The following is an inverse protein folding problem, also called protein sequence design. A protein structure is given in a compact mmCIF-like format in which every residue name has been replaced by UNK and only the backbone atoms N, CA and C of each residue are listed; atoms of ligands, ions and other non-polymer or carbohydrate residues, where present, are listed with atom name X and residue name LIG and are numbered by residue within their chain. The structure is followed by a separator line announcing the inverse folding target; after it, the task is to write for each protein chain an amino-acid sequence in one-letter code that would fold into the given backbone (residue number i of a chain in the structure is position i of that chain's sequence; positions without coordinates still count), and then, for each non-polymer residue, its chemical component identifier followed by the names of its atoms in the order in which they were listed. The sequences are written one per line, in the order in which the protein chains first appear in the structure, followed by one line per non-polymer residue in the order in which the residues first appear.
data_IF_390945454062
#
_entry.id   IF_390945454062
#
_cell.length_a   1.000
_cell.length_b   1.000
_cell.length_c   1.000
_cell.angle_alpha   90.00
_cell.angle_beta   90.00
_cell.angle_gamma   90.00
#
_symmetry.space_group_name_H-M   'P 1'
#
loop_
_entity.id
_entity.type
_entity.pdbx_description
1 polymer ?
#
# COMPACT_ATOMS: atom_id res chain seq x y z
N UNK A 1 7.51 1.72 2.00
CA UNK A 1 7.62 0.60 2.52
C UNK A 1 8.74 0.03 2.28
N UNK A 2 8.98 -0.44 2.80
CA UNK A 2 10.37 -1.37 1.97
C UNK A 2 9.99 -3.35 1.50
N UNK A 3 10.92 -3.53 0.71
CA UNK A 3 10.47 -4.60 0.71
C UNK A 3 10.47 -5.95 1.29
N UNK A 4 11.12 -5.55 3.01
CA UNK A 4 11.66 -6.21 3.51
C UNK A 4 10.17 -6.58 4.39
N UNK A 5 9.62 -6.00 4.56
CA UNK A 5 8.23 -5.30 5.11
C UNK A 5 7.18 -5.81 4.69
N UNK A 6 6.87 -6.06 3.30
CA UNK A 6 6.17 -6.63 1.74
C UNK A 6 6.06 -8.09 2.05
N UNK A 7 7.45 -8.74 2.12
CA UNK A 7 7.75 -10.58 2.21
C UNK A 7 7.37 -11.09 3.21
N UNK A 8 6.78 -10.22 4.64
CA UNK A 8 5.82 -10.81 5.63
C UNK A 8 4.57 -10.80 5.51
N UNK A 9 3.81 -10.21 4.52
CA UNK A 9 2.61 -9.94 3.95
C UNK A 9 2.10 -11.07 3.46
N UNK A 10 0.45 -11.65 3.33
CA UNK A 10 0.27 -12.59 2.30
C UNK A 10 -0.13 -12.36 1.18
N UNK A 11 0.87 -12.32 0.29
CA UNK A 11 0.84 -12.26 -0.88
C UNK A 11 0.28 -12.84 -1.95
N UNK A 12 -0.31 -12.23 -2.97
CA UNK A 12 -0.80 -13.28 -4.14
C UNK A 12 0.12 -13.02 -4.96
N UNK A 13 0.28 -14.29 -6.17
CA UNK A 13 1.01 -14.53 -7.22
C UNK A 13 0.79 -13.59 -8.07
N UNK A 14 1.99 -12.93 -9.24
CA UNK A 14 1.73 -12.21 -10.22
C UNK A 14 0.75 -11.21 -10.36
N UNK A 15 1.86 -10.52 -11.48
CA UNK A 15 0.96 -9.48 -11.92
C UNK A 15 -0.23 -9.51 -12.73
N UNK A 16 -1.11 -8.20 -12.78
CA UNK A 16 -2.18 -8.74 -13.47
C UNK A 16 -2.08 -8.69 -14.81
N UNK A 17 -3.15 -9.12 -15.71
CA UNK A 17 -3.27 -9.25 -16.72
C UNK A 17 -3.13 -7.54 -17.49
N UNK A 18 -2.29 -7.40 -18.41
CA UNK A 18 -2.11 -6.38 -19.28
C UNK A 18 -3.35 -6.14 -20.38
N UNK A 19 -3.56 -4.70 -20.58
CA UNK A 19 -4.40 -4.77 -21.72
C UNK A 19 -5.69 -4.84 -21.72
N UNK A 20 -6.35 -5.47 -20.50
CA UNK A 20 -7.25 -5.57 -20.12
C UNK A 20 -8.29 -5.24 -18.58
N UNK A 21 -9.20 -4.58 -18.80
CA UNK A 21 -9.82 -3.23 -18.03
C UNK A 21 -10.57 -4.62 -16.61
N UNK A 22 -9.87 -3.66 -15.37
CA UNK A 22 -10.53 -4.62 -14.15
C UNK A 22 -11.32 -3.31 -13.53
N UNK A 23 -11.80 -4.12 -12.05
CA UNK A 23 -12.84 -3.40 -11.15
C UNK A 23 -11.33 -3.30 -10.26
N UNK A 24 -11.20 -1.88 -9.64
CA UNK A 24 -9.71 -1.85 -8.72
C UNK A 24 -10.11 -2.45 -7.26
N UNK A 25 -10.70 -2.12 -6.91
CA UNK A 25 -11.41 -2.81 -5.22
C UNK A 25 -11.44 -4.42 -5.37
N UNK A 26 -12.03 -4.93 -6.46
CA UNK A 26 -11.64 -6.42 -6.72
C UNK A 26 -10.76 -7.29 -6.65
N UNK A 27 -9.47 -6.39 -6.75
CA UNK A 27 -8.57 -7.05 -7.18
C UNK A 27 -7.67 -7.85 -6.47
N UNK A 28 -8.49 -7.04 -5.00
CA UNK A 28 -7.92 -8.39 -3.52
C UNK A 28 -9.05 -8.10 -2.76
N UNK A 29 -8.99 -9.06 -1.85
CA UNK A 29 -9.86 -9.40 -0.87
C UNK A 29 -9.23 -9.40 0.80
N UNK A 30 -10.09 -9.22 1.41
CA UNK A 30 -9.98 -9.00 2.95
C UNK A 30 -9.85 -11.02 3.54
N UNK A 31 -8.22 -11.03 4.23
CA UNK A 31 -9.03 -12.12 4.64
C UNK A 31 -8.40 -12.20 6.32
N UNK A 32 -9.16 -13.16 7.10
CA UNK A 32 -9.16 -13.03 8.42
C UNK A 32 -7.43 -12.97 8.93
N UNK A 33 -7.30 -11.71 10.32
CA UNK A 33 -6.08 -11.57 10.85
C UNK A 33 -4.60 -10.97 10.05
N UNK A 34 -5.16 -10.46 8.67
CA UNK A 34 -3.90 -10.75 7.82
C UNK A 34 -3.83 -8.91 7.26
N UNK A 35 -2.92 -8.59 6.69
CA UNK A 35 -2.64 -7.70 5.69
C UNK A 35 -2.80 -8.73 4.27
N UNK A 36 -3.27 -8.24 3.22
CA UNK A 36 -3.69 -9.04 2.03
C UNK A 36 -2.40 -8.03 1.16
N UNK A 37 -1.38 -9.07 0.05
CA UNK A 37 -0.77 -7.91 -1.00
C UNK A 37 -1.14 -8.30 -2.00
N UNK A 38 -1.56 -7.93 -3.69
CA UNK A 38 -1.45 -8.58 -4.57
C UNK A 38 -0.81 -7.22 -5.70
N UNK A 39 0.42 -7.90 -6.09
CA UNK A 39 1.12 -7.38 -7.55
C UNK A 39 0.27 -6.51 -8.27
N UNK A 40 -0.02 -5.52 -8.98
CA UNK A 40 -0.73 -5.29 -9.89
C UNK A 40 0.41 -5.18 -11.00
N UNK A 41 1.75 -4.50 -11.04
CA UNK A 41 2.82 -4.39 -11.77
C UNK A 41 4.29 -4.35 -10.44
N UNK A 42 5.17 -5.26 -11.01
CA UNK A 42 6.52 -4.97 -10.46
C UNK A 42 7.88 -4.52 -11.35
N UNK A 43 8.91 -4.12 -10.72
CA UNK A 43 9.87 -3.55 -11.98
C UNK A 43 10.84 -3.25 -10.95
N UNK A 44 12.00 -2.81 -11.46
CA UNK A 44 13.10 -2.35 -10.83
C UNK A 44 12.81 -1.48 -10.33
N UNK A 45 12.46 -0.74 -11.80
CA UNK A 45 12.42 1.26 -10.94
C UNK A 45 10.93 1.19 -10.18
N UNK A 46 10.53 0.03 -9.78
CA UNK A 46 8.68 0.95 -9.32
C UNK A 46 8.09 -0.46 -9.07
N UNK A 47 7.03 -0.03 -8.57
CA UNK A 47 6.00 -1.11 -8.57
C UNK A 47 4.24 -0.74 -8.11
N UNK A 48 3.74 -1.15 -8.29
CA UNK A 48 2.59 -0.81 -7.96
C UNK A 48 1.85 -2.24 -7.51
N UNK A 49 1.14 -2.06 -5.62
CA UNK A 49 0.59 -3.18 -5.25
C UNK A 49 -0.66 -2.61 -4.53
N UNK A 50 -1.83 -3.64 -4.84
CA UNK A 50 -2.91 -3.79 -3.82
C UNK A 50 -2.92 -4.11 -2.51
N UNK A 51 -3.21 -3.60 -1.79
CA UNK A 51 -2.98 -3.80 -0.51
C UNK A 51 -4.56 -4.13 0.20
N UNK A 52 -5.08 -5.05 1.48
CA UNK A 52 -6.37 -5.07 2.23
C UNK A 52 -5.72 -5.10 3.16
N UNK A 53 -6.08 -4.62 4.48
CA UNK A 53 -6.52 -4.62 5.76
C UNK A 53 -7.43 -4.74 6.32
N UNK A 54 -7.41 -6.23 6.75
CA UNK A 54 -8.69 -6.13 7.94
C UNK A 54 -8.53 -5.54 9.37
N UNK A 55 -9.52 -5.80 9.41
CA UNK A 55 -9.97 -4.75 10.93
C UNK A 55 -8.37 -4.72 11.34
N UNK A 56 -8.32 -4.28 12.77
CA UNK A 56 -7.08 -4.10 13.61
C UNK A 56 -5.65 -4.15 12.85
N UNK A 57 -5.61 -4.19 11.59
CA UNK A 57 -4.75 -4.31 10.79
C UNK A 57 -4.00 -3.36 10.46
N UNK A 58 -2.50 -2.96 10.50
CA UNK A 58 -1.62 -1.88 9.53
C UNK A 58 -0.12 -2.59 9.92
N UNK A 59 0.30 -1.20 9.51
CA UNK A 59 2.19 -1.38 8.90
C UNK A 59 2.44 -0.31 10.14
N UNK A 60 3.86 -0.84 10.56
CA UNK A 60 4.47 -0.73 11.65
C UNK A 60 5.48 0.47 10.57
N UNK A 61 6.01 1.57 12.16
CA UNK A 61 6.70 2.49 11.16
C UNK A 61 8.00 2.14 10.31
N UNK A 62 8.07 2.51 9.34
CA UNK A 62 9.17 2.75 8.63
C UNK A 62 10.01 3.96 7.72
N UNK A 63 10.80 3.91 7.54
CA UNK A 63 11.51 4.59 6.97
C UNK A 63 11.87 4.19 5.36
N UNK A 64 11.16 4.72 4.15
CA UNK A 64 12.24 4.13 2.88
C UNK A 64 12.77 4.95 1.98
N UNK A 65 14.31 4.46 1.20
CA UNK A 65 14.73 5.52 0.36
C UNK A 65 13.64 5.95 -0.66
N UNK A 66 12.47 5.38 -0.87
CA UNK A 66 11.84 5.73 -1.89
C UNK A 66 10.39 6.52 -1.86
N UNK A 67 9.98 7.64 -2.89
CA UNK A 67 9.15 8.01 -2.71
C UNK A 67 7.50 7.12 -3.10
N UNK A 68 7.18 7.10 -2.31
CA UNK A 68 5.29 6.26 -2.98
C UNK A 68 4.44 6.92 -2.65
N UNK A 69 3.46 6.42 -3.21
CA UNK A 69 1.93 7.02 -3.19
C UNK A 69 0.73 6.50 -3.10
N UNK A 70 0.08 6.18 -1.21
CA UNK A 70 -1.14 5.58 -1.25
C UNK A 70 -2.44 6.15 -1.72
N UNK A 71 -2.89 5.37 -2.06
CA UNK A 71 -4.39 6.12 -2.78
C UNK A 71 -5.83 4.94 -2.07
N UNK A 72 -6.24 5.39 -1.31
CA UNK A 72 -7.51 4.58 -0.61
C UNK A 72 -8.42 4.08 -1.53
N UNK A 73 -8.87 2.64 -1.66
CA UNK A 73 -9.92 2.39 -3.00
C UNK A 73 -11.04 1.67 -2.02
N UNK A 74 -11.04 1.54 -0.65
CA UNK A 74 -11.92 1.12 -0.19
C UNK A 74 -11.72 1.17 1.49
N UNK A 75 -13.05 1.63 2.30
CA UNK A 75 -13.01 1.88 3.38
C UNK A 75 -12.06 3.01 3.71
N UNK A 76 -11.44 3.61 5.26
CA UNK A 76 -10.77 5.03 5.55
C UNK A 76 -9.49 4.46 6.15
N UNK A 77 -9.05 5.11 5.87
CA UNK A 77 -7.07 4.66 6.65
C UNK A 77 -6.75 5.76 6.96
N UNK A 78 -6.08 5.59 8.49
CA UNK A 78 -5.63 6.49 9.00
C UNK A 78 -3.68 6.09 8.93
N UNK A 79 -3.07 7.23 8.11
CA UNK A 79 -1.80 7.19 7.36
C UNK A 79 -1.04 8.15 8.30
N UNK A 80 0.31 7.80 8.96
CA UNK A 80 0.86 9.01 9.81
C UNK A 80 2.61 9.15 9.04
N UNK A 81 2.76 10.08 8.69
CA UNK A 81 3.94 10.57 7.72
C UNK A 81 4.52 11.81 9.17
N UNK A 82 5.59 11.71 8.91
CA UNK A 82 6.66 12.47 9.42
C UNK A 82 6.02 12.92 11.10
N UNK A 83 5.32 11.89 11.70
CA UNK A 83 4.62 12.47 12.72
C UNK A 83 3.22 13.00 12.80
N UNK A 84 2.49 13.10 11.39
CA UNK A 84 1.59 13.76 11.41
C UNK A 84 0.53 13.19 10.61
N UNK A 85 -0.33 12.74 11.38
CA UNK A 85 -1.76 11.62 11.08
C UNK A 85 -2.38 12.16 10.08
N UNK A 86 -3.19 11.25 8.70
CA UNK A 86 -3.96 11.98 8.14
C UNK A 86 -4.95 10.99 8.36
N UNK A 87 -6.48 10.91 7.76
CA UNK A 87 -7.35 10.00 7.80
C UNK A 87 -7.98 10.20 6.50
N UNK A 88 -7.88 9.24 5.56
CA UNK A 88 -8.07 9.07 4.43
C UNK A 88 -9.17 8.59 3.89
N UNK A 89 -10.20 9.02 3.22
CA UNK A 89 -11.32 8.29 2.76
C UNK A 89 -10.86 8.02 0.99
N UNK A 90 -11.82 6.80 0.51
CA UNK A 90 -12.09 6.33 -0.47
C UNK A 90 -11.79 7.45 -1.54
N UNK A 91 -10.85 7.53 -2.41
CA UNK A 91 -10.63 8.56 -3.68
C UNK A 91 -9.76 9.61 -3.14
N UNK A 92 -9.33 9.33 -2.01
CA UNK A 92 -8.05 10.01 -1.17
C UNK A 92 -6.64 9.55 -1.28
N UNK A 93 -5.89 10.63 -1.30
CA UNK A 93 -4.33 9.87 -1.68
C UNK A 93 -3.27 10.76 -0.67
N UNK A 94 -2.14 9.86 -0.60
CA UNK A 94 -1.10 10.62 0.02
C UNK A 94 0.12 10.34 -0.45
N UNK A 95 1.17 11.09 -0.78
CA UNK A 95 2.48 11.26 -0.93
C UNK A 95 3.31 11.06 0.16
N UNK A 96 4.09 9.92 0.19
CA UNK A 96 5.05 10.10 1.60
C UNK A 96 6.48 9.75 0.98
N UNK A 97 6.92 10.63 1.56
CA UNK A 97 8.31 11.06 0.98
C UNK A 97 9.71 10.13 1.59
N UNK A 98 10.53 10.23 0.58
CA UNK A 98 11.67 9.03 0.67
C UNK A 98 12.43 9.85 2.03
N UNK A 99 12.97 9.25 2.78
CA UNK A 99 13.94 9.22 4.35
C UNK A 99 12.64 10.13 5.23
N UNK A 100 11.26 9.98 4.86
CA UNK A 100 10.70 10.35 6.17
C UNK A 100 9.66 8.98 6.54
N UNK A 101 9.48 9.06 8.47
CA UNK A 101 9.37 7.65 8.75
C UNK A 101 7.06 7.72 7.89
N UNK A 102 6.74 6.90 7.90
CA UNK A 102 5.72 6.64 7.87
C UNK A 102 5.24 5.37 8.79
N UNK A 103 3.73 5.29 8.92
CA UNK A 103 2.96 4.44 9.85
C UNK A 103 1.38 3.97 9.69
N UNK A 104 1.11 2.86 8.73
CA UNK A 104 -0.34 2.75 8.58
C UNK A 104 -0.97 2.36 9.91
N UNK A 105 -1.58 3.09 10.19
CA UNK A 105 -2.32 2.71 11.40
C UNK A 105 -3.59 1.42 11.63
N UNK A 106 -3.48 0.89 12.96
CA UNK A 106 -4.81 -0.20 12.56
C UNK A 106 -6.04 0.52 12.73
N UNK A 107 -6.96 0.61 11.83
CA UNK A 107 -8.29 0.71 12.02
C UNK A 107 -9.28 -0.45 11.40
N UNK A 108 -10.52 -0.09 11.13
CA UNK A 108 -11.37 -0.89 10.27
C UNK A 108 -10.40 -1.86 9.33
N UNK A 109 -11.72 -2.37 8.21
CA UNK A 109 -11.69 -2.68 6.91
C UNK A 109 -11.02 -1.54 6.16
N UNK A 110 -9.87 -1.62 5.49
CA UNK A 110 -9.68 -0.91 4.33
C UNK A 110 -8.39 -1.14 3.15
N UNK A 111 -8.67 -1.17 2.33
CA UNK A 111 -7.52 -1.32 0.93
C UNK A 111 -7.47 -0.25 -0.04
N UNK A 112 -6.24 -0.29 -0.20
CA UNK A 112 -5.12 0.83 -0.53
C UNK A 112 -4.12 0.28 -1.80
N UNK A 113 -4.18 1.60 -2.92
CA UNK A 113 -2.87 1.56 -3.70
C UNK A 113 -1.81 1.81 -3.49
N UNK A 114 -0.49 1.18 -3.26
CA UNK A 114 0.61 1.34 -3.12
C UNK A 114 1.43 1.64 -4.06
N UNK A 115 2.06 3.10 -4.94
CA UNK A 115 2.80 3.32 -5.86
C UNK A 115 4.34 3.54 -5.44
N UNK A 116 5.33 3.10 -5.45
CA UNK A 116 6.53 2.62 -5.28
C UNK A 116 7.15 3.34 -6.20
N UNK A 117 8.34 4.46 -6.57
CA UNK A 117 8.83 4.82 -7.18
C UNK A 117 10.63 4.73 -6.63
N UNK A 118 11.33 4.10 -7.71
CA UNK A 118 12.59 3.21 -7.67
C UNK A 118 13.69 4.27 -8.25
N UNK A 119 13.28 4.95 -9.36
CA UNK A 119 14.05 5.13 -10.36
C UNK A 119 14.53 6.99 -9.58
N UNK A 120 15.63 6.98 -10.19
CA UNK A 120 16.05 8.60 -9.67
C UNK A 120 16.74 9.27 -8.92
N UNK A 121 16.79 8.11 -7.81
CA UNK A 121 17.51 8.08 -6.70
C UNK A 121 19.13 7.67 -6.39
N UNK A 122 19.43 7.63 -7.71
CA UNK A 122 21.32 7.24 -7.53
C UNK A 122 21.95 8.41 -7.95
#
# INVERSE_FOLDING_TARGET
MDTKELEHLNKKDGDIEKGTSHIIVELIEYEHNAVVSKSIMKKTTGSINALAFEQGEGLNEKISPFDSYAQIIDGSAIIEVDGKAFTLKVGEGILIPAHKASHVKPNGRFKLLLTVIKSGYE
#
